data_IF_740983743544
#
_entry.id   IF_740983743544
#
_cell.length_a   1.000
_cell.length_b   1.000
_cell.length_c   1.000
_cell.angle_alpha   90.00
_cell.angle_beta   90.00
_cell.angle_gamma   90.00
#
_symmetry.space_group_name_H-M   'P 1'
#
loop_
_entity.id
_entity.type
_entity.pdbx_description
1 polymer ?
#
# COMPACT_ATOMS: atom_id res chain seq x y z
N UNK A 1 21.73 10.72 -2.11
CA UNK A 1 20.65 10.87 -2.11
C UNK A 1 20.42 11.40 -0.75
N UNK A 2 20.22 12.15 -0.11
CA UNK A 2 19.59 12.07 1.20
C UNK A 2 18.67 12.98 1.29
N UNK A 3 17.84 12.90 0.07
CA UNK A 3 17.07 14.31 -0.10
C UNK A 3 15.57 13.59 -0.27
N UNK A 4 15.35 12.30 0.00
CA UNK A 4 13.89 11.95 -0.06
C UNK A 4 13.12 10.99 0.80
N UNK A 5 14.39 11.03 1.85
CA UNK A 5 13.57 10.56 3.37
C UNK A 5 13.77 11.97 4.15
N UNK A 6 14.43 13.24 3.55
CA UNK A 6 13.97 14.50 4.34
C UNK A 6 12.65 14.80 4.52
N UNK A 7 12.12 14.55 3.64
CA UNK A 7 10.49 14.93 3.09
C UNK A 7 9.97 14.16 4.09
N UNK A 8 10.13 13.12 4.71
CA UNK A 8 9.25 12.32 5.74
C UNK A 8 9.79 13.00 7.14
N UNK A 9 11.18 13.36 7.28
CA UNK A 9 11.69 14.01 8.77
C UNK A 9 10.64 15.46 8.63
N UNK A 10 10.28 16.47 7.57
CA UNK A 10 10.02 17.67 7.55
C UNK A 10 8.36 17.73 7.80
N UNK A 11 7.77 16.40 7.12
CA UNK A 11 6.50 16.25 7.50
C UNK A 11 6.68 16.59 8.76
N UNK A 12 7.48 15.73 10.07
CA UNK A 12 7.14 15.47 11.11
C UNK A 12 6.96 16.96 11.64
N UNK A 13 8.11 17.58 11.17
CA UNK A 13 8.29 18.85 12.16
C UNK A 13 7.51 19.41 11.79
N UNK A 14 6.59 19.83 11.18
CA UNK A 14 5.41 20.96 11.14
C UNK A 14 4.17 20.39 11.46
N UNK A 15 3.88 19.41 12.16
CA UNK A 15 2.68 18.79 12.53
C UNK A 15 3.19 18.63 14.34
N UNK A 16 4.72 18.62 14.82
CA UNK A 16 4.95 18.64 16.44
C UNK A 16 4.53 19.81 16.67
N UNK A 17 4.67 20.94 16.25
CA UNK A 17 4.70 22.01 16.99
C UNK A 17 3.06 22.48 17.37
N UNK A 18 2.03 21.70 16.98
CA UNK A 18 0.93 22.16 17.73
C UNK A 18 0.18 21.33 18.63
N UNK A 19 0.72 20.48 19.75
CA UNK A 19 0.31 19.78 20.62
C UNK A 19 1.26 19.60 21.39
N UNK A 20 1.41 20.71 22.57
CA UNK A 20 2.37 20.37 24.42
C UNK A 20 1.70 19.85 24.75
N UNK A 21 1.84 18.31 25.55
CA UNK A 21 1.65 17.75 26.29
C UNK A 21 2.03 16.28 26.32
N UNK A 22 3.02 15.79 27.64
CA UNK A 22 3.94 14.73 27.60
C UNK A 22 3.04 13.29 27.57
N UNK A 23 3.41 12.69 26.30
CA UNK A 23 2.71 11.61 25.91
C UNK A 23 3.68 10.39 25.47
N UNK A 24 3.81 9.42 26.09
CA UNK A 24 4.59 8.30 25.27
C UNK A 24 4.78 8.50 23.86
N UNK A 25 6.04 8.01 23.31
CA UNK A 25 6.35 7.74 21.92
C UNK A 25 4.83 7.61 21.07
N UNK A 26 4.39 5.96 21.26
CA UNK A 26 3.59 5.32 20.62
C UNK A 26 2.27 5.98 20.34
N UNK A 27 2.14 6.94 21.62
CA UNK A 27 0.83 8.08 21.24
C UNK A 27 0.59 8.48 20.04
N UNK A 28 1.89 9.53 20.20
CA UNK A 28 2.00 10.59 19.71
C UNK A 28 2.22 9.56 18.06
N UNK A 29 2.71 8.56 17.32
CA UNK A 29 2.70 8.11 16.29
C UNK A 29 1.26 8.04 15.78
N UNK A 30 0.30 7.43 16.48
CA UNK A 30 -1.03 7.14 16.75
C UNK A 30 -1.78 8.11 16.40
N UNK A 31 -1.69 9.61 17.41
CA UNK A 31 -2.10 10.31 16.52
C UNK A 31 -2.24 11.00 15.32
N UNK A 32 -0.90 11.15 15.03
CA UNK A 32 0.14 11.42 13.40
C UNK A 32 -0.40 10.39 11.91
N UNK A 33 -0.70 9.21 12.90
CA UNK A 33 -1.20 8.61 11.49
C UNK A 33 -3.03 8.61 11.39
N UNK A 34 -3.71 8.58 12.43
CA UNK A 34 -4.60 9.15 12.56
C UNK A 34 -5.37 10.26 11.73
N UNK A 35 -4.41 11.17 12.07
CA UNK A 35 -4.67 13.04 11.03
C UNK A 35 -4.33 12.44 9.80
N UNK A 36 -3.67 11.61 9.38
CA UNK A 36 -3.00 11.08 7.82
C UNK A 36 -4.04 10.88 7.36
N UNK A 37 -5.18 9.58 8.25
CA UNK A 37 -6.24 8.83 7.37
C UNK A 37 -7.48 9.88 7.56
N UNK A 38 -7.15 11.16 8.59
CA UNK A 38 -8.54 11.71 8.17
C UNK A 38 -8.41 12.74 6.76
N UNK A 39 -7.22 13.44 6.87
CA UNK A 39 -6.71 14.13 5.32
C UNK A 39 -7.43 13.02 4.10
N UNK A 40 -7.12 11.89 3.84
CA UNK A 40 -6.94 11.13 2.70
C UNK A 40 -8.51 11.19 2.58
N UNK A 41 -9.20 10.80 3.84
CA UNK A 41 -11.03 10.59 3.72
C UNK A 41 -11.36 12.08 3.05
N UNK A 42 -11.01 13.27 3.53
CA UNK A 42 -11.67 14.66 3.12
C UNK A 42 -10.97 14.64 1.36
N UNK A 43 -9.72 14.08 1.13
CA UNK A 43 -9.27 14.28 0.10
C UNK A 43 -9.41 13.62 -1.14
N UNK A 44 -10.62 12.35 -0.69
CA UNK A 44 -10.96 11.46 -1.53
C UNK A 44 -9.88 10.16 -1.79
N UNK A 45 -8.92 10.32 -1.42
CA UNK A 45 -7.70 9.32 -1.74
C UNK A 45 -7.78 8.16 -0.81
N UNK A 46 -8.91 8.00 0.09
CA UNK A 46 -9.36 6.38 1.40
C UNK A 46 -10.60 5.89 0.60
N UNK A 47 -11.25 5.22 0.40
CA UNK A 47 -11.96 4.06 0.45
C UNK A 47 -12.12 2.86 1.22
N UNK A 48 -13.49 2.77 1.98
CA UNK A 48 -13.94 1.88 2.82
C UNK A 48 -14.74 0.90 2.41
N UNK A 49 -15.85 1.17 1.25
CA UNK A 49 -16.62 0.55 0.75
C UNK A 49 -17.25 1.04 -0.98
N UNK A 50 -18.04 -0.21 -1.99
CA UNK A 50 -17.66 -0.13 -3.46
C UNK A 50 -17.41 1.31 -3.79
N UNK A 51 -16.80 1.66 -4.95
CA UNK A 51 -16.48 2.45 -5.17
C UNK A 51 -14.93 2.91 -5.96
N UNK A 52 -14.94 4.32 -6.55
CA UNK A 52 -13.63 4.26 -7.18
C UNK A 52 -13.14 5.59 -6.57
N UNK A 53 -11.53 5.41 -6.41
CA UNK A 53 -10.48 6.37 -6.03
C UNK A 53 -9.66 6.31 -7.15
N UNK A 54 -9.27 8.40 -7.32
CA UNK A 54 -8.63 8.87 -8.33
C UNK A 54 -8.34 9.70 -7.54
N UNK A 55 -6.91 10.05 -7.09
CA UNK A 55 -6.91 11.68 -7.14
C UNK A 55 -5.83 12.35 -7.87
N UNK A 56 -6.59 13.22 -7.96
CA UNK A 56 -6.72 14.42 -8.90
C UNK A 56 -5.58 14.60 -9.61
N UNK A 57 -4.89 14.81 -10.72
CA UNK A 57 -3.38 14.75 -10.43
C UNK A 57 -2.44 13.60 -11.19
N UNK A 58 -3.07 12.23 -10.40
CA UNK A 58 -2.14 10.99 -9.99
C UNK A 58 -2.85 10.13 -11.31
N UNK A 59 -2.09 9.34 -11.83
CA UNK A 59 -2.21 8.47 -13.01
C UNK A 59 -2.30 7.28 -12.27
N UNK A 60 -3.28 6.94 -10.78
CA UNK A 60 -3.29 6.25 -10.23
C UNK A 60 -5.07 5.66 -10.07
N UNK A 61 -5.54 4.98 -10.44
CA UNK A 61 -7.07 4.48 -10.45
C UNK A 61 -6.94 3.06 -9.72
N UNK A 62 -7.59 3.58 -8.75
CA UNK A 62 -8.18 2.04 -7.92
C UNK A 62 -9.48 2.15 -8.11
N UNK A 63 -10.33 0.68 -8.29
CA UNK A 63 -12.06 0.70 -8.05
C UNK A 63 -12.21 -0.18 -7.20
N UNK A 64 -12.97 -0.40 -6.21
CA UNK A 64 -13.05 -1.41 -5.21
C UNK A 64 -14.63 -1.80 -5.17
N UNK A 65 -14.94 -3.16 -5.06
CA UNK A 65 -16.39 -3.34 -5.12
C UNK A 65 -16.58 -4.74 -3.90
N UNK A 66 -17.78 -4.82 -3.22
CA UNK A 66 -18.08 -5.65 -2.12
C UNK A 66 -19.68 -5.74 -2.64
N UNK A 67 -20.18 -7.10 -2.22
CA UNK A 67 -21.48 -7.12 -2.36
C UNK A 67 -21.75 -8.29 -1.32
N UNK A 68 -22.62 -8.18 -0.49
CA UNK A 68 -23.43 -8.73 0.53
C UNK A 68 -23.82 -10.42 0.14
N UNK A 69 -23.63 -11.65 0.37
CA UNK A 69 -24.43 -12.38 0.05
C UNK A 69 -25.65 -13.05 0.49
N UNK A 70 -26.17 -13.97 0.66
CA UNK A 70 -27.29 -15.00 1.07
C UNK A 70 -27.13 -14.91 2.88
N UNK A 71 -25.65 -15.45 3.83
CA UNK A 71 -25.88 -15.80 4.60
C UNK A 71 -25.92 -14.84 5.86
N UNK A 72 -26.90 -14.03 5.98
CA UNK A 72 -26.31 -12.88 6.63
C UNK A 72 -25.91 -11.78 6.51
N UNK A 73 -25.80 -10.95 7.71
CA UNK A 73 -24.64 -9.56 7.62
C UNK A 73 -23.67 -9.72 6.50
N UNK A 74 -23.38 -9.12 5.76
CA UNK A 74 -21.79 -9.15 5.16
C UNK A 74 -20.03 -8.99 6.02
N UNK A 75 -19.76 -10.21 6.55
CA UNK A 75 -18.50 -9.86 7.37
C UNK A 75 -17.36 -9.35 6.99
N UNK A 76 -17.10 -9.23 5.42
CA UNK A 76 -16.47 -8.71 4.79
C UNK A 76 -16.34 -7.29 4.80
N UNK A 77 -15.05 -6.55 4.93
CA UNK A 77 -14.47 -5.41 4.50
C UNK A 77 -13.21 -4.97 3.55
N UNK A 78 -13.38 -4.03 2.96
CA UNK A 78 -11.98 -3.51 2.42
C UNK A 78 -11.74 -2.25 2.60
N UNK A 79 -10.62 -1.85 2.51
CA UNK A 79 -9.70 -0.86 2.19
C UNK A 79 -9.12 -0.50 1.07
N UNK A 80 -9.05 0.86 0.01
CA UNK A 80 -7.45 1.33 -0.44
C UNK A 80 -7.44 2.95 -0.11
N UNK A 81 -6.12 3.00 0.40
CA UNK A 81 -5.70 4.22 0.29
C UNK A 81 -4.75 4.26 -0.67
N UNK A 82 -5.23 5.51 -1.65
CA UNK A 82 -4.03 5.93 -2.38
C UNK A 82 -3.37 7.17 -1.77
N UNK A 83 -1.93 7.24 -2.25
CA UNK A 83 -0.94 8.23 -1.52
C UNK A 83 -0.67 7.90 0.62
N UNK A 84 -0.33 6.42 0.04
CA UNK A 84 -0.80 5.76 1.53
C UNK A 84 0.66 6.75 2.57
N UNK A 85 0.46 7.53 3.31
CA UNK A 85 1.39 8.28 4.08
C UNK A 85 1.73 9.19 3.72
N UNK A 86 1.13 9.91 3.02
CA UNK A 86 1.48 11.26 2.37
C UNK A 86 2.42 11.13 1.54
N UNK A 87 2.49 9.37 0.55
CA UNK A 87 3.59 9.42 -0.29
C UNK A 87 2.92 8.93 -1.49
N UNK A 88 2.51 9.89 -2.68
CA UNK A 88 2.67 9.98 -3.72
C UNK A 88 2.52 8.92 -4.19
N UNK A 89 3.39 7.72 -4.35
CA UNK A 89 3.86 7.00 -5.17
C UNK A 89 3.75 5.23 -4.35
N UNK A 90 2.76 5.55 -3.04
CA UNK A 90 2.37 4.45 -2.26
C UNK A 90 0.43 4.28 -2.43
N UNK A 91 0.37 2.98 -2.85
CA UNK A 91 -1.02 2.52 -1.93
C UNK A 91 -1.00 1.69 -1.14
N UNK A 92 -2.13 1.87 -0.03
CA UNK A 92 -2.29 0.38 0.65
C UNK A 92 -3.47 -0.21 0.17
N UNK A 93 -3.57 -1.51 0.19
CA UNK A 93 -5.20 -2.20 0.18
C UNK A 93 -4.98 -3.44 0.80
N UNK A 94 -6.52 -3.14 1.49
CA UNK A 94 -7.08 -4.58 2.17
C UNK A 94 -8.07 -4.96 2.02
N UNK A 95 -8.06 -6.13 2.12
CA UNK A 95 -9.67 -6.63 2.33
C UNK A 95 -9.10 -8.19 3.29
N UNK A 96 -10.72 -8.07 4.42
CA UNK A 96 -10.64 -8.48 5.14
C UNK A 96 -11.76 -9.81 5.50
N UNK A 97 -11.97 -11.02 5.79
CA UNK A 97 -13.41 -11.36 5.92
C UNK A 97 -12.88 -12.08 7.53
N UNK A 98 -14.24 -11.64 7.62
CA UNK A 98 -14.47 -11.22 8.96
C UNK A 98 -15.38 -12.91 9.75
N UNK A 99 -15.32 -13.45 10.40
CA UNK A 99 -15.57 -14.75 11.05
C UNK A 99 -16.09 -14.93 12.00
N UNK A 100 -17.33 -15.29 12.72
CA UNK A 100 -17.56 -15.76 14.29
C UNK A 100 -18.87 -14.78 14.54
N UNK A 101 -19.44 -14.99 15.38
CA UNK A 101 -20.67 -13.87 15.92
C UNK A 101 -20.25 -12.28 15.68
N UNK A 102 -18.82 -12.04 15.85
CA UNK A 102 -18.50 -10.64 15.95
C UNK A 102 -17.30 -9.90 15.08
N UNK A 103 -17.43 -11.38 13.88
CA UNK A 103 -16.32 -11.50 12.54
C UNK A 103 -16.36 -10.27 12.24
N UNK A 104 -17.97 -9.35 11.67
CA UNK A 104 -18.01 -7.96 10.69
C UNK A 104 -17.50 -7.35 11.65
N UNK A 105 -17.59 -6.97 12.81
CA UNK A 105 -17.06 -5.87 14.05
C UNK A 105 -15.49 -5.93 13.92
N UNK A 106 -14.82 -7.14 14.09
CA UNK A 106 -13.42 -7.79 13.97
C UNK A 106 -12.60 -7.19 12.94
N UNK A 107 -12.99 -7.50 11.91
CA UNK A 107 -12.56 -6.91 10.78
C UNK A 107 -12.82 -5.68 10.37
N UNK A 108 -13.97 -5.05 10.80
CA UNK A 108 -14.28 -3.74 10.72
C UNK A 108 -12.81 -2.95 11.14
N UNK A 109 -12.63 -3.31 12.59
CA UNK A 109 -11.49 -2.92 13.72
C UNK A 109 -10.39 -3.19 13.36
N UNK A 110 -9.96 -4.39 12.50
CA UNK A 110 -8.71 -4.71 11.81
C UNK A 110 -8.45 -3.69 10.74
N UNK A 111 -9.21 -3.84 9.58
CA UNK A 111 -9.59 -2.49 8.78
C UNK A 111 -9.35 -1.01 9.03
N UNK A 112 -9.48 -0.68 10.19
CA UNK A 112 -9.11 0.33 10.62
C UNK A 112 -7.79 0.49 11.04
N UNK A 113 -7.47 -0.22 12.23
CA UNK A 113 -6.19 0.01 12.79
C UNK A 113 -4.99 -0.35 11.97
N UNK A 114 -5.06 -1.51 11.04
CA UNK A 114 -3.86 -2.06 10.42
C UNK A 114 -3.35 -1.15 9.56
N UNK A 115 -3.94 -0.09 8.41
CA UNK A 115 -2.75 0.65 8.07
C UNK A 115 -2.30 1.60 8.76
N UNK A 116 -2.91 2.24 9.69
CA UNK A 116 -2.30 3.11 10.92
C UNK A 116 -1.07 2.43 11.66
N UNK A 117 -0.84 1.25 12.49
CA UNK A 117 -0.13 0.62 13.01
C UNK A 117 1.05 -0.03 11.98
N UNK A 118 0.70 -0.05 10.73
CA UNK A 118 1.29 -0.29 9.67
C UNK A 118 2.46 0.79 9.12
N UNK A 119 1.99 2.13 9.10
CA UNK A 119 2.54 3.28 8.90
C UNK A 119 3.52 3.90 9.91
N UNK A 120 3.16 3.27 11.50
CA UNK A 120 3.66 4.15 12.50
C UNK A 120 5.13 2.90 12.69
N UNK A 121 4.83 1.74 12.59
CA UNK A 121 5.82 0.47 12.71
C UNK A 121 6.56 1.15 11.65
N UNK A 122 6.68 1.15 10.33
CA UNK A 122 7.22 1.22 9.11
C UNK A 122 8.38 2.39 9.94
N UNK A 123 7.58 3.52 10.22
CA UNK A 123 8.18 5.03 10.45
C UNK A 123 9.45 4.63 11.07
N UNK A 124 8.54 4.03 12.98
CA UNK A 124 9.90 3.73 13.95
C UNK A 124 10.99 2.25 13.26
N UNK A 125 10.71 1.67 12.36
CA UNK A 125 11.66 0.52 11.92
C UNK A 125 12.50 1.15 11.10
N UNK A 126 12.23 1.95 10.03
CA UNK A 126 13.14 3.00 9.29
C UNK A 126 14.11 3.85 10.37
N UNK A 127 13.40 4.56 11.39
CA UNK A 127 13.99 5.44 12.33
C UNK A 127 15.30 4.66 12.95
N UNK A 128 14.84 3.08 12.89
CA UNK A 128 15.87 2.30 13.83
C UNK A 128 16.53 1.82 12.75
N UNK A 129 16.71 1.18 11.64
CA UNK A 129 17.69 1.28 10.55
C UNK A 129 18.44 2.21 10.62
N UNK A 130 18.33 3.41 10.40
CA UNK A 130 19.53 4.62 10.42
C UNK A 130 20.27 4.72 11.30
N UNK A 131 19.93 4.14 12.26
CA UNK A 131 20.97 4.61 13.70
C UNK A 131 21.37 3.04 13.46
N UNK A 132 21.61 2.30 12.72
CA UNK A 132 22.77 0.96 12.66
C UNK A 132 23.84 1.62 12.22
N UNK A 133 24.96 1.15 12.61
CA UNK A 133 26.64 1.86 12.20
C UNK A 133 27.10 0.82 10.98
N UNK A 134 26.31 -0.07 11.56
CA UNK A 134 26.80 -1.86 10.65
C UNK A 134 25.62 -1.49 9.63
N UNK A 135 24.50 -0.99 9.28
CA UNK A 135 23.83 -0.88 8.33
C UNK A 135 24.14 -0.01 6.71
N UNK A 136 24.96 -1.25 6.28
CA UNK A 136 25.51 -1.19 5.02
C UNK A 136 24.20 -0.56 3.84
N UNK A 137 24.22 0.00 3.51
CA UNK A 137 23.43 0.45 1.97
C UNK A 137 23.49 0.32 0.74
N UNK A 138 24.42 -0.65 0.75
CA UNK A 138 25.44 -0.84 -0.63
C UNK A 138 25.52 -2.42 -1.05
N UNK A 139 25.45 -3.19 -0.33
CA UNK A 139 25.30 -4.26 -0.55
C UNK A 139 23.97 -4.77 -1.04
N UNK A 140 22.65 -4.61 -0.79
CA UNK A 140 21.50 -5.19 -0.81
C UNK A 140 20.30 -4.47 -0.09
N UNK A 141 20.46 -3.32 -1.30
CA UNK A 141 18.86 -1.95 -1.26
C UNK A 141 17.59 -2.67 -0.73
N UNK A 142 17.58 -4.03 -1.90
CA UNK A 142 16.19 -4.36 -2.16
C UNK A 142 15.60 -5.48 -1.07
N UNK A 143 16.61 -6.21 -0.76
CA UNK A 143 17.08 -6.88 0.47
C UNK A 143 16.50 -6.41 1.60
N UNK A 144 17.45 -5.20 2.29
CA UNK A 144 16.66 -4.24 3.26
C UNK A 144 15.69 -3.80 3.55
N UNK A 145 15.12 -2.98 2.30
CA UNK A 145 13.75 -2.41 2.26
C UNK A 145 12.77 -3.32 2.51
N UNK A 146 12.94 -4.47 1.98
CA UNK A 146 11.94 -5.99 2.47
C UNK A 146 11.90 -5.93 3.60
N UNK A 147 13.03 -6.43 3.96
CA UNK A 147 13.70 -6.57 5.69
C UNK A 147 12.81 -5.28 6.31
N UNK A 148 13.06 -4.40 6.45
CA UNK A 148 12.03 -3.14 6.95
C UNK A 148 10.42 -3.12 7.15
N UNK A 149 9.88 -3.68 5.98
CA UNK A 149 8.75 -3.89 5.28
C UNK A 149 7.97 -4.87 6.18
N UNK A 150 8.85 -5.98 6.21
CA UNK A 150 8.49 -7.47 6.89
C UNK A 150 8.32 -6.79 8.03
N UNK A 151 9.56 -6.36 8.96
CA UNK A 151 9.85 -6.57 10.93
C UNK A 151 8.64 -5.45 10.85
N UNK A 152 8.35 -4.74 9.77
CA UNK A 152 7.45 -3.34 10.68
C UNK A 152 5.89 -4.14 10.34
N UNK A 153 6.06 -5.09 9.60
CA UNK A 153 4.23 -5.69 9.37
C UNK A 153 4.00 -6.83 10.33
N UNK A 154 5.02 -7.50 10.93
CA UNK A 154 4.99 -8.21 11.82
C UNK A 154 4.61 -7.86 13.05
N UNK A 155 5.32 -6.55 13.25
CA UNK A 155 5.33 -5.42 14.95
C UNK A 155 3.85 -5.27 14.62
N UNK A 156 3.03 -4.56 13.21
CA UNK A 156 1.58 -4.10 13.28
C UNK A 156 0.90 -5.15 13.58
N UNK A 157 1.04 -6.74 12.83
CA UNK A 157 0.11 -7.65 13.20
C UNK A 157 -0.35 -7.70 14.76
N UNK A 158 1.11 -7.74 15.78
CA UNK A 158 1.63 -7.80 16.82
C UNK A 158 0.73 -7.04 17.19
N UNK A 159 0.70 -5.51 17.35
CA UNK A 159 0.00 -4.27 17.71
C UNK A 159 -1.98 -4.21 17.53
N UNK A 160 -1.90 -4.87 16.16
CA UNK A 160 -3.32 -4.70 16.36
C UNK A 160 -4.02 -5.65 16.73
N UNK A 161 -3.31 -7.16 17.13
CA UNK A 161 -3.86 -8.04 17.49
C UNK A 161 -4.03 -7.65 19.42
N UNK A 162 -3.09 -6.69 20.22
CA UNK A 162 -3.05 -6.54 21.40
C UNK A 162 -4.21 -5.55 21.47
N UNK A 163 -4.19 -5.05 20.24
CA UNK A 163 -5.50 -3.59 20.24
C UNK A 163 -6.71 -4.42 20.43
N UNK A 164 -7.18 -5.47 19.79
CA UNK A 164 -8.58 -6.40 19.62
C UNK A 164 -8.75 -7.17 21.23
N UNK A 165 -7.38 -7.56 21.82
CA UNK A 165 -7.45 -8.28 23.10
C UNK A 165 -7.74 -7.12 24.22
N UNK A 166 -7.56 -5.84 24.00
CA UNK A 166 -8.09 -4.73 24.74
C UNK A 166 -9.48 -4.36 24.72
N UNK A 167 -9.84 -4.54 23.86
CA UNK A 167 -10.84 -4.40 22.94
C UNK A 167 -12.50 -4.84 23.76
N UNK A 168 -12.88 -4.16 24.70
CA UNK A 168 -14.50 -5.14 25.57
C UNK A 168 -15.21 -4.92 25.05
N UNK A 169 -15.33 -4.71 24.02
CA UNK A 169 -16.95 -4.58 23.24
C UNK A 169 -17.06 -5.58 22.62
N UNK A 170 -16.10 -6.38 21.70
CA UNK A 170 -16.02 -7.32 20.73
C UNK A 170 -15.53 -8.34 21.46
N UNK A 171 -16.34 -9.62 21.23
CA UNK A 171 -15.95 -11.23 21.54
C UNK A 171 -15.16 -11.50 20.57
N UNK A 172 -13.61 -11.40 20.84
CA UNK A 172 -12.72 -11.96 20.23
C UNK A 172 -12.77 -13.34 20.35
N UNK A 173 -13.12 -13.80 20.98
CA UNK A 173 -12.65 -15.59 21.76
C UNK A 173 -12.80 -16.32 20.73
N UNK A 174 -14.73 -16.17 19.87
CA UNK A 174 -15.05 -16.93 19.07
C UNK A 174 -15.30 -16.13 17.23
N UNK A 175 -14.29 -15.16 17.55
CA UNK A 175 -14.52 -14.06 16.42
C UNK A 175 -13.30 -13.81 15.65
N UNK A 176 -13.17 -13.77 14.73
CA UNK A 176 -12.10 -13.00 13.99
C UNK A 176 -12.09 -12.83 12.53
N UNK A 177 -10.83 -12.17 11.79
CA UNK A 177 -11.15 -11.68 10.78
C UNK A 177 -9.50 -12.20 9.78
N UNK A 178 -9.78 -12.90 8.71
CA UNK A 178 -8.75 -13.06 7.79
C UNK A 178 -8.52 -11.69 6.82
N UNK A 179 -6.99 -11.01 6.87
CA UNK A 179 -6.75 -10.28 6.32
C UNK A 179 -5.80 -10.38 5.14
N UNK A 180 -5.78 -9.78 3.77
CA UNK A 180 -4.89 -9.69 3.05
C UNK A 180 -4.67 -8.71 2.80
N UNK A 181 -3.12 -7.96 2.81
CA UNK A 181 -2.87 -6.61 2.57
C UNK A 181 -1.51 -6.46 1.57
N UNK A 182 -1.70 -5.25 1.23
CA UNK A 182 -0.91 -4.79 -0.07
C UNK A 182 -0.36 -3.89 0.02
N UNK A 183 0.99 -3.34 0.33
CA UNK A 183 1.56 -1.95 0.11
C UNK A 183 2.15 -1.98 -1.00
N UNK A 184 1.51 -1.44 -1.88
CA UNK A 184 2.50 -1.41 -3.54
C UNK A 184 3.13 0.26 -3.16
N UNK A 185 4.42 0.13 -3.76
CA UNK A 185 5.03 1.40 -4.06
C UNK A 185 5.81 1.28 -5.23
N UNK A 186 5.37 2.17 -6.35
CA UNK A 186 5.27 1.90 -8.03
C UNK A 186 6.68 2.51 -8.36
N UNK A 187 7.31 2.50 -9.18
CA UNK A 187 7.87 2.44 -10.05
C UNK A 187 8.23 4.22 -10.30
N UNK A 188 9.53 4.77 -9.44
CA UNK A 188 9.93 5.90 -9.32
C UNK A 188 9.88 7.02 -10.83
N UNK A 189 9.49 6.04 -11.61
CA UNK A 189 9.71 6.78 -13.10
C UNK A 189 8.54 6.02 -14.13
N UNK A 190 7.53 5.22 -13.82
CA UNK A 190 6.82 4.70 -15.04
C UNK A 190 5.52 4.73 -14.19
N UNK A 191 4.44 5.20 -14.88
CA UNK A 191 3.27 4.83 -13.91
C UNK A 191 2.10 3.39 -14.48
N UNK A 192 1.51 3.18 -13.71
CA UNK A 192 1.00 1.70 -13.78
C UNK A 192 0.81 1.37 -15.70
N UNK A 193 -0.58 2.90 -15.82
CA UNK A 193 -0.98 2.94 -17.26
C UNK A 193 -0.21 3.83 -18.24
N UNK A 194 1.17 3.76 -17.80
CA UNK A 194 2.47 3.95 -19.14
C UNK A 194 3.20 2.35 -18.96
N UNK A 195 2.99 1.93 -17.91
CA UNK A 195 3.38 0.15 -18.20
C UNK A 195 2.24 -0.80 -19.27
N UNK A 196 0.99 -0.70 -18.88
CA UNK A 196 0.18 -1.27 -19.69
C UNK A 196 0.43 -0.82 -20.46
N UNK A 197 0.28 0.73 -21.13
CA UNK A 197 0.17 0.91 -22.44
C UNK A 197 1.57 0.46 -22.90
N UNK A 198 2.81 0.44 -22.68
CA UNK A 198 3.91 0.50 -22.97
C UNK A 198 3.94 -1.33 -23.81
N UNK A 199 3.37 -1.92 -22.48
CA UNK A 199 3.60 -3.79 -22.85
C UNK A 199 2.17 -3.73 -24.09
N UNK A 200 1.18 -2.77 -24.05
CA UNK A 200 0.12 -3.01 -24.87
C UNK A 200 0.32 -3.23 -26.30
N UNK A 201 1.00 -1.89 -26.49
CA UNK A 201 1.65 -1.11 -27.81
C UNK A 201 2.48 -1.99 -28.18
N UNK A 202 3.43 -2.97 -27.29
CA UNK A 202 4.28 -3.89 -28.37
C UNK A 202 4.01 -4.87 -28.78
N UNK A 203 3.93 -4.29 -30.10
CA UNK A 203 3.47 -6.34 -31.05
C UNK A 203 4.12 -7.02 -31.14
N UNK A 204 5.29 -7.31 -30.39
CA UNK A 204 5.97 -8.44 -29.76
C UNK A 204 6.16 -8.90 -28.55
N UNK A 205 4.88 -9.52 -28.29
CA UNK A 205 4.39 -10.33 -26.76
C UNK A 205 5.50 -10.40 -25.84
N UNK A 206 6.69 -11.22 -26.77
CA UNK A 206 8.06 -11.90 -26.16
C UNK A 206 9.30 -10.73 -25.60
N UNK A 207 8.69 -9.36 -26.66
CA UNK A 207 9.55 -8.07 -26.29
C UNK A 207 9.15 -6.66 -25.10
N UNK A 208 7.96 -7.73 -24.54
CA UNK A 208 7.05 -6.35 -23.85
C UNK A 208 7.97 -6.39 -22.38
N UNK A 209 8.43 -6.96 -21.74
CA UNK A 209 9.11 -6.98 -20.78
C UNK A 209 10.27 -6.16 -21.16
N UNK A 210 11.12 -6.37 -22.08
CA UNK A 210 12.42 -5.62 -22.62
C UNK A 210 11.76 -4.30 -22.92
N UNK A 211 10.53 -3.73 -23.53
CA UNK A 211 10.39 -2.56 -23.95
C UNK A 211 10.10 -2.04 -22.75
N UNK A 212 9.26 -2.18 -21.46
CA UNK A 212 8.57 -1.96 -20.26
C UNK A 212 9.86 -1.60 -19.43
N UNK A 213 11.21 -2.04 -19.39
CA UNK A 213 12.60 -1.81 -19.15
C UNK A 213 13.48 -0.75 -19.52
N UNK A 214 13.24 -0.73 -20.70
CA UNK A 214 14.26 0.36 -21.43
C UNK A 214 13.12 1.63 -21.44
N UNK A 215 11.64 1.75 -21.44
CA UNK A 215 11.19 2.81 -21.48
C UNK A 215 11.43 3.04 -19.80
N UNK A 216 11.65 2.21 -18.77
CA UNK A 216 11.58 2.58 -17.32
C UNK A 216 13.50 3.21 -17.29
N UNK A 217 14.42 2.97 -17.71
CA UNK A 217 16.04 3.28 -17.86
C UNK A 217 15.57 4.61 -18.94
N UNK A 218 14.82 5.20 -19.86
CA UNK A 218 14.97 6.35 -20.23
C UNK A 218 13.80 7.43 -19.50
N UNK A 219 13.00 6.65 -18.76
CA UNK A 219 11.98 7.68 -17.99
C UNK A 219 13.07 8.18 -16.82
N UNK A 220 14.00 7.24 -16.20
CA UNK A 220 15.05 7.44 -14.73
C UNK A 220 15.99 8.32 -15.42
N UNK A 221 16.71 8.29 -16.63
CA UNK A 221 17.91 9.02 -17.37
C UNK A 221 17.21 10.63 -17.27
N UNK A 222 15.63 10.93 -17.78
CA UNK A 222 14.93 11.94 -18.06
C UNK A 222 14.63 12.51 -16.75
N UNK A 223 14.02 11.69 -15.34
CA UNK A 223 12.92 12.36 -14.35
C UNK A 223 14.61 12.44 -13.26
N UNK A 224 15.44 11.55 -13.13
CA UNK A 224 16.04 11.50 -11.55
C UNK A 224 17.58 11.83 -12.77
N UNK A 225 17.71 12.92 -12.91
CA UNK A 225 19.28 13.10 -13.86
C UNK A 225 20.19 12.97 -12.58
N UNK A 226 21.63 12.74 -12.82
CA UNK A 226 22.84 12.60 -11.50
C UNK A 226 22.52 11.57 -10.56
N UNK A 227 21.50 10.82 -10.83
CA UNK A 227 20.96 9.52 -9.51
C UNK A 227 21.52 8.31 -10.05
N UNK A 228 22.43 7.32 -9.22
CA UNK A 228 22.41 6.55 -9.92
C UNK A 228 21.26 5.30 -9.69
N UNK A 229 21.22 4.36 -11.48
CA UNK A 229 19.84 3.88 -11.65
C UNK A 229 20.12 2.45 -11.14
N UNK A 230 19.19 2.20 -9.68
CA UNK A 230 19.04 0.51 -9.82
C UNK A 230 18.79 -0.76 -10.56
N UNK A 231 18.59 -1.63 -10.58
CA UNK A 231 18.74 -3.09 -11.34
C UNK A 231 16.82 -2.78 -11.96
N UNK A 232 16.62 -3.14 -12.95
CA UNK A 232 14.85 -2.70 -13.32
C UNK A 232 15.00 -4.05 -13.93
N UNK A 233 14.33 -4.84 -13.26
CA UNK A 233 13.72 -6.75 -14.02
C UNK A 233 12.11 -6.46 -13.63
N UNK A 234 11.75 -6.93 -14.97
CA UNK A 234 10.16 -6.72 -15.06
C UNK A 234 9.83 -8.28 -15.78
N UNK A 235 8.82 -8.41 -15.68
CA UNK A 235 7.96 -9.90 -15.94
C UNK A 235 6.77 -9.58 -16.36
N UNK A 236 6.06 -9.97 -17.98
CA UNK A 236 4.97 -9.73 -18.37
C UNK A 236 4.92 -11.01 -18.87
N UNK A 237 3.44 -11.24 -18.06
CA UNK A 237 2.45 -12.20 -17.89
C UNK A 237 1.82 -12.30 -19.19
N UNK A 238 0.74 -12.95 -19.96
CA UNK A 238 -0.12 -12.86 -20.91
C UNK A 238 -1.10 -13.99 -20.89
N UNK A 239 -2.52 -13.47 -20.47
CA UNK A 239 -3.45 -14.43 -20.12
C UNK A 239 -4.14 -14.58 -21.28
N UNK A 240 -4.18 -16.03 -21.80
CA UNK A 240 -5.26 -16.54 -23.56
C UNK A 240 -6.50 -15.77 -23.14
N UNK A 241 -7.22 -14.69 -23.71
CA UNK A 241 -8.84 -15.14 -24.14
C UNK A 241 -8.55 -15.85 -25.21
N UNK A 242 -9.63 -16.63 -25.50
CA UNK A 242 -9.23 -17.89 -26.59
C UNK A 242 -10.75 -16.85 -27.80
N UNK A 243 -10.75 -16.35 -28.39
CA UNK A 243 -11.51 -15.64 -29.69
C UNK A 243 -12.74 -16.40 -29.77
N UNK A 244 -13.90 -16.70 -29.35
CA UNK A 244 -14.97 -16.94 -29.98
C UNK A 244 -14.72 -17.17 -31.73
N UNK A 245 -14.29 -17.91 -32.13
CA UNK A 245 -14.03 -17.97 -33.78
C UNK A 245 -15.75 -18.28 -34.29
N UNK A 246 -16.16 -16.84 -34.48
CA UNK A 246 -17.09 -17.22 -35.51
C UNK A 246 -16.63 -18.00 -36.87
N UNK A 247 -16.91 -19.23 -37.08
CA UNK A 247 -17.39 -19.67 -38.38
C UNK A 247 -18.59 -19.50 -38.85
N UNK A 248 -18.88 -18.50 -39.44
CA UNK A 248 -19.88 -18.59 -40.49
C UNK A 248 -19.99 -19.37 -41.23
N UNK A 249 -20.83 -20.65 -41.21
CA UNK A 249 -20.85 -21.76 -42.50
C UNK A 249 -21.59 -20.85 -43.29
N UNK A 250 -21.63 -20.57 -44.55
CA UNK A 250 -22.20 -20.25 -45.49
C UNK A 250 -22.62 -21.56 -46.06
N UNK A 251 -24.10 -22.67 -45.63
CA UNK A 251 -24.75 -22.86 -46.98
C UNK A 251 -26.10 -22.49 -47.26
#
# INVERSE_FOLDING_TARGET
MMGHFSTLLNGLASLSIKKGRNRCGDDIGRDITEEMAKEAKKNGSMLRSSGVVHVQGSNSFSSVFTRRGEKGVNQDCLIVWEEFGCQEDMTFCGMFDGHGPWGHFVAKQVRKSMPMALLCKWQDTLALASLDPDFDWESDKNLNRFDVWKKSYIKTCAAVDQELEECREIDTFHSGTTALTIVKQVWDVISNQEAVDIVSSTPDRGKAAKNLVQCAVRAWKRKRRGIAMDDISAICIFFHCPTFSHKIDSS
#
